data_IF_172971389756
#
_entry.id   IF_172971389756
#
_cell.length_a   1.000
_cell.length_b   1.000
_cell.length_c   1.000
_cell.angle_alpha   90.00
_cell.angle_beta   90.00
_cell.angle_gamma   90.00
#
_symmetry.space_group_name_H-M   'P 1'
#
loop_
_entity.id
_entity.type
_entity.pdbx_description
1 polymer ?
#
# COMPACT_ATOMS: atom_id res chain seq x y z
N UNK A 1 9.32 1.70 -2.79
CA UNK A 1 9.24 1.82 -4.12
C UNK A 1 9.03 0.28 -4.59
N UNK A 2 8.02 -0.40 -5.36
CA UNK A 2 7.35 -1.07 -6.17
C UNK A 2 7.62 -0.64 -8.08
N UNK A 3 7.98 -1.17 -8.69
CA UNK A 3 8.43 -1.46 -10.12
C UNK A 3 6.94 -2.31 -10.55
N UNK A 4 5.95 -1.48 -11.17
CA UNK A 4 4.81 -2.71 -11.98
C UNK A 4 5.37 -2.25 -13.47
N UNK A 5 4.80 -3.37 -13.57
CA UNK A 5 5.41 -4.12 -15.60
C UNK A 5 4.32 -3.26 -15.97
N UNK A 6 3.07 -3.13 -15.24
CA UNK A 6 1.44 -2.82 -16.02
C UNK A 6 0.74 -1.95 -15.10
N UNK A 7 0.15 -1.27 -15.55
CA UNK A 7 -1.07 -0.40 -15.24
C UNK A 7 -1.69 -1.19 -13.83
N UNK A 8 -1.95 -1.11 -12.69
CA UNK A 8 -2.94 -1.76 -12.16
C UNK A 8 -3.03 -0.77 -11.10
N UNK A 9 -4.87 -1.19 -10.27
CA UNK A 9 -5.01 -0.79 -9.21
C UNK A 9 -4.78 -1.10 -7.75
N UNK A 10 -3.87 0.17 -7.02
CA UNK A 10 -3.66 -0.05 -5.74
C UNK A 10 -4.77 -0.19 -4.73
N UNK A 11 -5.27 -1.41 -3.83
CA UNK A 11 -5.52 -0.85 -2.36
C UNK A 11 -5.00 -0.55 -1.31
N UNK A 12 -5.34 0.53 -0.44
CA UNK A 12 -4.89 0.44 0.96
C UNK A 12 -5.80 0.32 2.11
N UNK A 13 -5.99 -0.38 2.82
CA UNK A 13 -6.78 -0.76 4.19
C UNK A 13 -6.16 -0.29 5.55
N UNK A 14 -6.37 0.77 5.82
CA UNK A 14 -5.58 0.90 7.22
C UNK A 14 -6.29 1.33 8.26
N UNK A 15 -7.17 0.96 9.26
CA UNK A 15 -7.97 1.00 10.52
C UNK A 15 -9.36 0.73 9.74
N UNK A 16 -10.30 2.09 10.09
CA UNK A 16 -11.12 2.12 9.00
C UNK A 16 -11.38 2.52 8.06
N UNK A 17 -10.48 2.95 7.29
CA UNK A 17 -10.12 3.41 6.17
C UNK A 17 -9.51 2.68 5.04
N UNK A 18 -10.58 2.62 4.12
CA UNK A 18 -10.24 2.27 2.35
C UNK A 18 -9.43 3.47 1.84
N UNK A 19 -8.99 2.91 0.86
CA UNK A 19 -7.95 3.86 -0.55
C UNK A 19 -8.09 3.17 -1.54
N UNK A 20 -8.16 3.63 -3.00
CA UNK A 20 -7.65 3.01 -3.67
C UNK A 20 -7.13 4.43 -4.69
N UNK A 21 -6.23 3.73 -5.69
CA UNK A 21 -5.70 4.68 -6.80
C UNK A 21 -5.07 3.76 -8.06
N UNK A 22 -5.07 4.01 -9.09
CA UNK A 22 -4.38 3.80 -10.26
C UNK A 22 -2.99 4.01 -10.39
N UNK A 23 -2.01 2.89 -10.00
CA UNK A 23 -0.65 3.28 -10.50
C UNK A 23 -0.75 2.35 -12.19
N UNK A 24 0.48 3.44 -12.68
CA UNK A 24 1.10 3.47 -14.11
C UNK A 24 1.81 2.29 -14.13
N UNK A 25 2.65 1.76 -15.40
CA UNK A 25 4.20 0.96 -15.49
C UNK A 25 5.24 1.98 -14.50
N UNK A 26 5.78 1.03 -14.21
CA UNK A 26 6.85 1.61 -13.75
C UNK A 26 7.01 1.93 -11.85
N UNK A 27 7.59 3.17 -11.52
CA UNK A 27 7.44 3.51 -10.15
C UNK A 27 6.42 4.02 -10.05
N UNK A 28 5.67 3.80 -8.83
CA UNK A 28 4.45 4.46 -8.48
C UNK A 28 4.57 4.76 -6.97
N UNK A 29 3.83 6.13 -6.95
CA UNK A 29 4.05 6.32 -5.25
C UNK A 29 2.43 6.85 -4.65
N UNK A 30 1.66 6.22 -3.63
CA UNK A 30 0.68 6.73 -3.30
C UNK A 30 0.74 7.73 -2.26
N UNK A 31 0.33 8.32 -1.55
CA UNK A 31 0.00 9.12 -0.45
C UNK A 31 -1.14 9.84 -0.17
N UNK A 32 -1.81 9.25 1.29
CA UNK A 32 -3.00 8.96 1.83
C UNK A 32 -2.69 9.79 3.46
N UNK A 33 -3.70 10.25 3.83
CA UNK A 33 -4.33 10.43 5.56
C UNK A 33 -3.88 9.56 6.72
N UNK A 34 -3.32 10.23 7.11
CA UNK A 34 -3.36 9.00 8.27
C UNK A 34 -4.49 8.47 8.72
N UNK A 35 -4.82 7.52 9.54
CA UNK A 35 -5.85 6.58 10.41
C UNK A 35 -6.33 7.39 11.48
N UNK A 36 -7.63 7.25 11.76
CA UNK A 36 -8.22 8.07 12.84
C UNK A 36 -8.14 7.21 14.00
N UNK A 37 -7.39 6.00 13.76
CA UNK A 37 -7.36 4.93 15.52
C UNK A 37 -5.39 5.08 15.11
N UNK A 38 -4.61 4.90 16.12
CA UNK A 38 -3.68 5.02 16.21
C UNK A 38 -3.01 3.50 15.94
N UNK A 39 -1.91 3.23 15.90
CA UNK A 39 -1.20 2.19 15.76
C UNK A 39 -1.83 1.05 15.27
N UNK A 40 -2.21 1.22 13.96
CA UNK A 40 -2.80 0.34 13.24
C UNK A 40 -1.49 0.07 11.97
N UNK A 41 -1.88 -1.53 11.64
CA UNK A 41 -0.90 -2.14 10.73
C UNK A 41 -1.82 -1.92 9.33
N UNK A 42 -1.43 -1.36 7.90
CA UNK A 42 -1.41 -1.47 6.66
C UNK A 42 -1.81 -2.68 5.74
N UNK A 43 -2.80 -2.55 5.02
CA UNK A 43 -2.88 -3.80 4.28
C UNK A 43 -2.94 -3.51 3.23
N UNK A 44 -2.10 -3.59 2.22
CA UNK A 44 -2.20 -3.59 0.44
C UNK A 44 -2.33 -4.29 -0.40
N UNK A 45 -3.02 -4.32 -1.68
CA UNK A 45 -3.40 -5.23 -2.66
C UNK A 45 -2.76 -4.44 -3.98
N UNK A 46 -2.47 -5.29 -4.90
CA UNK A 46 -2.52 -5.10 -6.48
C UNK A 46 -3.59 -6.05 -7.02
N UNK A 47 -4.31 -5.18 -7.37
CA UNK A 47 -5.42 -5.70 -8.94
C UNK A 47 -4.93 -5.46 -10.00
N UNK A 48 -4.99 -6.16 -10.43
CA UNK A 48 -4.86 -6.31 -12.00
C UNK A 48 -6.11 -7.36 -13.15
N UNK A 49 -6.47 -6.29 -13.87
CA UNK A 49 -7.67 -6.96 -14.36
C UNK A 49 -9.29 -7.53 -13.50
N UNK A 50 -9.08 -6.75 -12.07
CA UNK A 50 -10.26 -7.39 -11.29
C UNK A 50 -9.77 -8.32 -9.98
N UNK A 51 -8.56 -8.71 -10.65
CA UNK A 51 -8.02 -9.90 -9.93
C UNK A 51 -6.86 -9.14 -8.82
N UNK A 52 -7.12 -9.49 -7.45
CA UNK A 52 -6.22 -9.37 -6.38
C UNK A 52 -4.85 -10.54 -6.86
N UNK A 53 -3.48 -9.64 -7.27
CA UNK A 53 -2.46 -10.64 -8.03
C UNK A 53 -1.52 -10.72 -7.11
N UNK A 54 -1.12 -10.04 -5.98
CA UNK A 54 0.11 -9.73 -4.77
C UNK A 54 -1.15 -8.95 -3.80
N UNK A 55 -1.06 -9.28 -2.46
CA UNK A 55 -1.48 -8.39 -0.89
C UNK A 55 -0.20 -9.13 -0.14
N UNK A 56 -0.78 -8.15 0.82
CA UNK A 56 0.16 -8.55 2.24
C UNK A 56 0.18 -7.04 3.60
N UNK A 57 0.39 -7.10 4.42
CA UNK A 57 0.57 -6.86 5.88
C UNK A 57 1.81 -5.87 5.87
N UNK A 58 1.71 -4.34 5.71
CA UNK A 58 3.17 -4.20 6.10
C UNK A 58 3.58 -4.41 7.42
N UNK A 59 5.11 -3.91 7.81
CA UNK A 59 6.18 -4.82 8.79
C UNK A 59 6.30 -3.92 9.81
N UNK A 60 5.58 -2.41 10.36
CA UNK A 60 5.29 -1.96 11.64
C UNK A 60 3.89 -1.27 11.26
N UNK A 61 3.14 -0.89 12.73
CA UNK A 61 2.47 -0.54 13.44
C UNK A 61 2.61 1.53 12.80
N UNK A 62 1.92 2.39 11.71
CA UNK A 62 1.41 3.55 11.81
C UNK A 62 1.29 3.96 13.23
N UNK A 63 1.62 4.93 13.76
CA UNK A 63 1.59 5.77 15.04
C UNK A 63 1.09 6.99 14.19
N UNK A 64 0.17 7.71 15.02
CA UNK A 64 0.31 9.36 14.85
C UNK A 64 0.97 10.56 14.99
N UNK A 65 1.95 9.77 15.69
CA UNK A 65 3.49 10.31 16.77
C UNK A 65 4.07 10.65 15.40
N UNK A 66 4.61 9.94 14.42
CA UNK A 66 4.96 10.52 13.17
C UNK A 66 4.40 11.32 12.31
N UNK A 67 4.95 12.29 11.52
CA UNK A 67 4.64 13.21 10.16
C UNK A 67 4.53 12.87 9.30
N UNK A 68 5.31 11.71 9.09
CA UNK A 68 4.93 10.57 8.14
C UNK A 68 5.68 9.27 7.68
N UNK A 69 4.74 8.09 7.53
CA UNK A 69 5.53 6.90 6.91
C UNK A 69 5.62 6.57 6.07
N UNK A 70 6.87 6.45 5.30
CA UNK A 70 7.03 6.09 4.17
C UNK A 70 7.14 4.24 4.25
N UNK A 71 6.36 3.95 3.42
CA UNK A 71 6.20 2.45 3.27
C UNK A 71 6.59 2.13 1.77
N UNK A 72 7.05 0.76 1.84
CA UNK A 72 7.68 0.04 0.50
C UNK A 72 6.63 -1.21 1.03
N UNK A 73 5.48 -1.75 0.52
CA UNK A 73 4.71 -3.08 0.83
C UNK A 73 5.04 -4.10 -0.04
N UNK A 74 6.51 -3.71 -1.06
CA UNK A 74 7.08 -4.73 -1.44
C UNK A 74 8.48 -5.25 -1.08
N UNK A 75 9.25 -4.58 0.05
CA UNK A 75 10.02 -4.98 0.39
C UNK A 75 9.97 -6.55 1.46
N UNK A 76 10.26 -8.00 0.54
CA UNK A 76 10.36 -9.05 0.93
C UNK A 76 8.61 -9.32 0.46
N UNK A 77 8.09 -9.05 -0.63
CA UNK A 77 6.68 -9.49 -0.64
C UNK A 77 7.30 -10.20 -2.32
N UNK A 78 7.97 -9.25 -2.75
CA UNK A 78 8.56 -9.90 -4.52
C UNK A 78 10.13 -10.06 -4.30
N UNK A 79 10.19 -11.75 -3.76
CA UNK A 79 11.15 -12.53 -4.18
C UNK A 79 10.58 -12.61 -6.10
N UNK A 80 11.96 -12.25 -6.69
CA UNK A 80 11.88 -12.42 -8.12
C UNK A 80 11.80 -14.06 -8.01
#
# INVERSE_FOLDING_TARGET
>A
MAILNDSATITLDIGSNHYQWNAGPGVSMGSVPFPTQDSQIPFIQIIKNGVVVKSGYGSTYVTKSCSYYNFNPWVGILSL
#
